data_IF_152093727037
#
_entry.id   IF_152093727037
#
_cell.length_a   1.000
_cell.length_b   1.000
_cell.length_c   1.000
_cell.angle_alpha   90.00
_cell.angle_beta   90.00
_cell.angle_gamma   90.00
#
_symmetry.space_group_name_H-M   'P 1'
#
loop_
_entity.id
_entity.type
_entity.pdbx_description
1 polymer ?
#
# COMPACT_ATOMS: atom_id res chain seq x y z
N UNK A 1 25.43 11.00 10.98
CA UNK A 1 23.95 10.42 11.60
C UNK A 1 23.82 9.84 12.51
N UNK A 2 23.66 10.44 13.91
CA UNK A 2 23.20 9.10 14.89
C UNK A 2 22.84 8.27 15.09
N UNK A 3 23.20 6.99 15.75
CA UNK A 3 22.70 5.87 15.29
C UNK A 3 21.10 5.40 15.77
N UNK A 4 20.15 5.05 14.95
CA UNK A 4 19.02 5.20 15.60
C UNK A 4 18.83 3.75 16.37
N UNK A 5 18.03 3.76 17.62
CA UNK A 5 17.50 3.09 17.88
C UNK A 5 16.49 1.52 17.79
N UNK A 6 16.99 0.39 18.42
CA UNK A 6 15.77 -0.24 17.65
C UNK A 6 14.31 0.01 18.51
N UNK A 7 13.70 0.17 17.15
CA UNK A 7 11.98 0.68 17.54
C UNK A 7 11.74 1.90 17.39
N UNK A 8 12.79 2.51 16.83
CA UNK A 8 12.63 3.51 15.76
C UNK A 8 11.25 3.29 14.85
N UNK A 9 10.44 4.34 14.76
CA UNK A 9 9.25 4.49 14.23
C UNK A 9 8.92 5.70 12.80
N UNK A 10 8.76 5.65 12.55
CA UNK A 10 8.10 6.90 11.48
C UNK A 10 6.74 6.25 11.07
N UNK A 11 5.77 7.16 11.36
CA UNK A 11 4.26 7.17 11.41
C UNK A 11 3.58 8.12 10.26
N UNK A 12 3.41 7.27 9.22
CA UNK A 12 2.79 8.48 8.04
C UNK A 12 1.21 8.26 7.53
N UNK A 13 0.48 9.00 8.30
CA UNK A 13 -1.35 9.24 7.90
C UNK A 13 -1.37 9.95 6.85
N UNK A 14 -2.03 9.58 5.44
CA UNK A 14 -2.56 10.32 4.15
C UNK A 14 -3.71 9.89 3.65
N UNK A 15 -4.33 10.71 3.54
CA UNK A 15 -5.46 10.88 2.64
C UNK A 15 -5.52 10.73 1.24
N UNK A 16 -5.95 9.52 0.35
CA UNK A 16 -5.09 9.31 -1.17
C UNK A 16 -5.98 10.40 -1.91
N UNK A 17 -4.96 11.54 -2.51
CA UNK A 17 -4.84 12.42 -3.53
C UNK A 17 -5.01 12.15 -4.79
N UNK A 18 -5.01 13.16 -5.79
CA UNK A 18 -4.78 12.91 -7.24
C UNK A 18 -3.19 12.44 -7.45
N UNK A 19 -2.53 13.12 -6.68
CA UNK A 19 -0.65 12.92 -6.90
C UNK A 19 -0.33 11.73 -6.52
N UNK A 20 -1.09 11.15 -5.54
CA UNK A 20 -0.56 9.68 -4.98
C UNK A 20 -1.58 8.60 -6.05
N UNK A 21 -2.28 9.13 -6.93
CA UNK A 21 -3.36 8.25 -7.33
C UNK A 21 -2.62 7.41 -8.84
N UNK A 22 -2.91 6.68 -9.42
CA UNK A 22 -2.39 5.82 -10.19
C UNK A 22 -3.01 6.28 -11.54
N UNK A 23 -4.03 7.29 -11.68
CA UNK A 23 -4.16 8.12 -12.68
C UNK A 23 -3.31 9.41 -13.07
N UNK A 24 -2.41 9.41 -12.14
CA UNK A 24 -1.19 10.45 -12.40
C UNK A 24 -0.30 9.94 -12.73
N UNK A 25 -0.28 8.74 -12.45
CA UNK A 25 0.98 8.13 -13.27
C UNK A 25 0.23 6.89 -14.58
N UNK A 26 -0.50 7.65 -15.62
CA UNK A 26 -0.92 7.32 -16.49
C UNK A 26 -1.45 6.47 -16.76
N UNK A 27 -2.61 5.81 -15.86
CA UNK A 27 -3.75 5.13 -15.65
C UNK A 27 -5.73 5.77 -15.71
N UNK A 28 -5.19 6.77 -16.64
CA UNK A 28 -6.17 7.27 -17.06
C UNK A 28 -7.84 7.52 -16.51
N UNK A 29 -8.67 8.10 -14.82
CA UNK A 29 -9.40 7.45 -14.56
C UNK A 29 -9.43 6.85 -13.15
N UNK A 30 -7.78 6.33 -13.19
CA UNK A 30 -8.11 5.63 -11.64
C UNK A 30 -7.38 6.64 -10.90
N UNK A 31 -8.46 6.41 -9.98
CA UNK A 31 -8.47 6.99 -8.57
C UNK A 31 -7.99 6.79 -6.83
N UNK A 32 -7.39 5.59 -7.38
CA UNK A 32 -6.60 4.84 -5.75
C UNK A 32 -5.49 4.81 -5.77
N UNK A 33 -5.09 4.41 -4.70
CA UNK A 33 -3.80 4.35 -4.23
C UNK A 33 -2.42 3.63 -5.33
N UNK A 34 -1.76 4.29 -5.96
CA UNK A 34 -0.93 3.49 -6.73
C UNK A 34 0.46 2.91 -6.50
N UNK A 35 1.20 1.94 -7.03
CA UNK A 35 2.40 1.65 -6.38
C UNK A 35 3.29 2.81 -6.16
N UNK A 36 3.47 3.66 -7.43
CA UNK A 36 4.85 4.69 -6.72
C UNK A 36 4.22 5.58 -5.94
N UNK A 37 2.79 5.67 -5.42
CA UNK A 37 2.42 6.27 -4.48
C UNK A 37 2.74 5.94 -3.46
N UNK A 38 2.51 4.30 -3.09
CA UNK A 38 2.98 3.75 -1.70
C UNK A 38 4.41 3.87 -1.94
N UNK A 39 5.53 3.49 -2.80
CA UNK A 39 6.53 3.75 -2.81
C UNK A 39 6.96 5.30 -2.16
N UNK A 40 6.34 6.84 -2.27
CA UNK A 40 6.64 7.79 -2.21
C UNK A 40 6.24 7.76 -0.42
N UNK A 41 4.85 7.24 -0.25
CA UNK A 41 4.96 7.03 1.33
C UNK A 41 5.89 6.77 2.11
N UNK A 42 6.35 5.44 1.88
CA UNK A 42 7.65 4.66 2.23
C UNK A 42 8.30 5.48 2.94
N UNK A 43 9.12 6.00 1.61
CA UNK A 43 10.01 7.35 1.87
C UNK A 43 9.99 8.12 2.61
N UNK A 44 8.93 8.62 2.56
CA UNK A 44 8.49 9.72 3.80
C UNK A 44 8.26 9.47 5.03
N UNK A 45 7.68 8.36 5.66
CA UNK A 45 7.92 7.34 6.95
C UNK A 45 9.16 7.25 7.40
N UNK A 46 10.06 6.64 6.10
CA UNK A 46 11.50 6.30 6.86
C UNK A 46 11.93 7.99 6.41
N UNK A 47 12.27 8.95 6.10
CA UNK A 47 12.69 9.96 6.18
C UNK A 47 12.20 10.51 7.82
N UNK A 48 10.75 10.24 8.28
CA UNK A 48 10.47 11.09 9.48
C UNK A 48 10.79 10.19 10.67
N UNK A 49 10.96 8.89 10.28
CA UNK A 49 11.99 8.27 11.34
C UNK A 49 13.49 8.59 11.81
N UNK A 50 13.92 9.22 10.62
CA UNK A 50 15.68 8.76 10.86
C UNK A 50 15.71 10.40 10.78
N UNK A 51 14.36 11.68 10.72
CA UNK A 51 15.01 13.18 10.96
C UNK A 51 15.55 13.34 12.67
N UNK A 52 15.12 12.67 13.70
CA UNK A 52 15.89 13.19 14.88
C UNK A 52 17.33 12.49 14.72
N UNK A 53 17.75 12.20 13.75
CA UNK A 53 18.93 11.24 13.68
C UNK A 53 19.89 11.94 12.86
N UNK A 54 19.58 12.72 11.95
CA UNK A 54 20.61 14.10 11.30
C UNK A 54 21.33 14.81 11.51
N UNK A 55 22.24 14.95 11.55
CA UNK A 55 23.24 15.58 11.88
C UNK A 55 23.22 17.28 11.44
N UNK A 56 23.45 18.76 11.44
CA UNK A 56 23.72 19.40 10.76
C UNK A 56 24.10 19.79 9.21
N UNK A 57 23.46 19.70 7.93
CA UNK A 57 24.20 18.87 6.57
C UNK A 57 23.92 17.94 6.23
N UNK A 58 23.53 16.89 7.25
CA UNK A 58 23.20 15.60 6.13
C UNK A 58 21.42 15.26 6.11
N UNK A 59 21.47 14.47 5.14
CA UNK A 59 20.37 14.03 4.41
C UNK A 59 20.32 12.78 3.67
N UNK A 60 19.21 11.69 3.69
CA UNK A 60 18.98 10.39 3.51
C UNK A 60 18.54 10.35 2.03
N UNK A 61 18.85 9.43 1.53
CA UNK A 61 18.12 9.33 -0.28
C UNK A 61 18.23 7.54 -0.08
N UNK A 62 16.64 7.41 -0.41
CA UNK A 62 16.38 5.90 -0.50
C UNK A 62 17.34 5.35 -1.95
N UNK A 63 18.16 3.98 -1.68
CA UNK A 63 19.14 3.10 -2.25
C UNK A 63 17.82 2.17 -2.36
N UNK A 64 17.23 1.39 -2.23
CA UNK A 64 16.46 0.64 -2.95
C UNK A 64 15.21 0.06 -1.77
N UNK A 65 14.21 -0.10 -2.94
CA UNK A 65 12.67 -0.25 -2.14
C UNK A 65 12.13 -1.48 -2.71
N UNK A 66 11.57 -2.45 -1.78
CA UNK A 66 10.73 -3.84 -2.17
C UNK A 66 9.12 -4.14 -1.76
N UNK A 67 8.65 -3.76 -2.32
CA UNK A 67 7.26 -3.09 -2.18
C UNK A 67 6.43 -4.07 -3.47
N UNK A 68 5.68 -5.09 -1.93
CA UNK A 68 4.62 -5.69 -2.30
C UNK A 68 3.12 -4.92 -2.48
N UNK A 69 2.53 -4.09 -3.39
CA UNK A 69 1.62 -3.20 -3.49
C UNK A 69 0.54 -4.67 -3.24
N UNK A 70 -0.28 -4.57 -1.86
CA UNK A 70 -1.25 -5.78 -2.39
C UNK A 70 -2.66 -5.48 -2.20
N UNK A 71 -2.84 -4.22 -2.57
CA UNK A 71 -4.13 -3.23 -2.13
C UNK A 71 -5.58 -4.19 -2.65
N UNK A 72 -5.87 -4.96 -1.33
CA UNK A 72 -7.10 -5.32 -1.62
C UNK A 72 -8.27 -4.60 -1.28
N UNK A 73 -9.71 -4.32 -1.35
CA UNK A 73 -10.86 -4.06 -1.36
C UNK A 73 -11.13 -4.41 0.25
N UNK A 74 -11.50 -3.44 1.19
CA UNK A 74 -11.70 -4.11 2.39
C UNK A 74 -12.81 -3.37 2.63
N UNK A 75 -14.05 -4.63 2.85
CA UNK A 75 -15.37 -4.25 4.06
C UNK A 75 -15.73 -4.52 5.01
N UNK A 76 -16.62 -3.54 5.54
CA UNK A 76 -17.15 -4.27 6.97
C UNK A 76 -18.40 -4.54 7.05
N UNK A 77 -18.78 -5.91 7.25
CA UNK A 77 -20.00 -6.84 6.99
C UNK A 77 -21.19 -6.85 8.03
N UNK A 78 -22.18 -6.68 8.17
CA UNK A 78 -23.33 -7.28 8.95
C UNK A 78 -24.27 -7.47 8.39
N UNK A 79 -24.73 -8.94 9.25
CA UNK A 79 -25.77 -9.82 8.75
C UNK A 79 -27.07 -9.05 9.70
N UNK A 80 -27.95 -9.14 9.28
CA UNK A 80 -29.44 -8.86 10.13
C UNK A 80 -30.43 -9.86 9.85
N UNK A 81 -31.23 -10.25 10.78
CA UNK A 81 -32.66 -10.75 10.80
C UNK A 81 -33.93 -9.64 11.39
N UNK A 82 -34.79 -10.30 11.83
CA UNK A 82 -35.80 -9.37 12.10
C UNK A 82 -36.10 -8.70 13.53
N UNK A 83 -35.23 -9.51 14.46
CA UNK A 83 -34.69 -9.21 15.73
C UNK A 83 -33.70 -8.42 15.98
N UNK A 84 -32.92 -8.41 14.57
CA UNK A 84 -31.70 -7.11 14.95
C UNK A 84 -30.56 -7.73 14.45
N UNK A 85 -28.90 -7.69 14.33
CA UNK A 85 -27.54 -7.83 13.74
C UNK A 85 -27.62 -9.16 14.74
N UNK A 86 -27.60 -9.94 13.63
CA UNK A 86 -27.10 -11.95 13.86
C UNK A 86 -24.98 -11.73 13.98
N UNK A 87 -24.37 -10.80 13.07
CA UNK A 87 -23.07 -11.20 13.07
C UNK A 87 -22.33 -9.95 12.71
N UNK A 88 -21.40 -9.65 12.78
CA UNK A 88 -20.29 -8.32 12.07
C UNK A 88 -18.88 -9.32 11.90
N UNK A 89 -18.03 -8.86 10.32
CA UNK A 89 -16.73 -9.12 11.01
C UNK A 89 -16.30 -8.03 9.32
N UNK A 90 -14.79 -8.20 9.45
CA UNK A 90 -14.77 -7.52 8.23
C UNK A 90 -14.27 -8.92 6.61
N UNK A 91 -14.24 -8.25 5.18
CA UNK A 91 -14.22 -9.40 4.54
C UNK A 91 -12.99 -8.10 3.42
N UNK A 92 -12.15 -8.86 3.03
CA UNK A 92 -10.88 -8.43 1.94
C UNK A 92 -10.85 -8.79 0.98
N UNK A 93 -10.95 -8.33 -0.62
CA UNK A 93 -10.93 -9.21 -1.79
C UNK A 93 -10.31 -8.08 -2.41
N UNK A 94 -9.52 -8.82 -3.59
CA UNK A 94 -8.85 -8.37 -4.85
C UNK A 94 -9.46 -8.25 -6.23
N UNK A 95 -9.48 -7.24 -6.87
CA UNK A 95 -9.85 -6.95 -7.90
C UNK A 95 -8.93 -7.77 -8.91
N UNK A 96 -8.57 -8.72 -9.75
CA UNK A 96 -7.91 -8.93 -10.99
C UNK A 96 -8.47 -9.30 -11.77
N UNK A 97 -7.40 -8.36 -12.54
CA UNK A 97 -7.92 -8.87 -14.25
C UNK A 97 -7.82 -10.58 -14.53
N UNK A 98 -8.97 -10.39 -15.74
CA UNK A 98 -9.45 -11.89 -15.52
C UNK A 98 -8.38 -12.55 -16.46
N UNK A 99 -8.18 -11.31 -17.75
CA UNK A 99 -7.12 -11.92 -18.56
C UNK A 99 -5.50 -12.19 -18.35
N UNK A 100 -5.13 -11.55 -17.33
CA UNK A 100 -4.04 -11.72 -16.69
C UNK A 100 -3.82 -12.98 -16.26
N UNK A 101 -4.79 -12.98 -15.17
CA UNK A 101 -5.06 -13.81 -14.20
C UNK A 101 -4.86 -15.13 -15.35
N UNK A 102 -5.71 -15.30 -16.46
CA UNK A 102 -5.53 -16.64 -17.06
C UNK A 102 -4.26 -16.72 -17.73
N UNK A 103 -3.66 -16.10 -18.34
CA UNK A 103 -2.09 -16.14 -18.89
C UNK A 103 -0.97 -16.66 -17.77
N UNK A 104 -1.40 -15.64 -16.47
CA UNK A 104 -0.50 -16.38 -15.64
C UNK A 104 -1.27 -18.25 -15.28
N UNK A 105 -2.21 -18.01 -15.33
CA UNK A 105 -2.34 -19.94 -14.96
C UNK A 105 -1.89 -20.93 -16.12
N UNK A 106 -2.05 -20.17 -17.29
CA UNK A 106 -1.66 -20.96 -18.63
C UNK A 106 -0.10 -21.27 -18.34
N UNK A 107 0.63 -20.15 -18.18
CA UNK A 107 1.94 -20.39 -17.88
C UNK A 107 2.15 -21.55 -16.80
N UNK A 108 1.53 -21.35 -15.97
CA UNK A 108 1.87 -23.16 -14.53
C UNK A 108 1.22 -23.91 -14.84
N UNK A 109 0.29 -24.31 -16.08
CA UNK A 109 0.23 -25.38 -16.37
C UNK A 109 1.13 -25.89 -17.15
N UNK A 110 2.04 -25.14 -18.20
CA UNK A 110 2.57 -25.82 -19.81
C UNK A 110 4.25 -26.30 -18.60
N UNK A 111 4.24 -25.53 -16.62
CA UNK A 111 5.68 -25.88 -16.24
C UNK A 111 5.73 -26.78 -15.57
N UNK A 112 4.34 -27.76 -15.68
CA UNK A 112 4.02 -28.91 -14.77
C UNK A 112 4.28 -30.21 -15.22
#
# INVERSE_FOLDING_TARGET
MREPQVGTEGILQRIVTEELSADRWGNRGVHVLSTPGLAVLFEQASIEALQDFLEPGEFTVGTELHVHHLALLEFEVEARDEAGPVGKGSHVRAVLDRARFDRGVERRRIRG
#
